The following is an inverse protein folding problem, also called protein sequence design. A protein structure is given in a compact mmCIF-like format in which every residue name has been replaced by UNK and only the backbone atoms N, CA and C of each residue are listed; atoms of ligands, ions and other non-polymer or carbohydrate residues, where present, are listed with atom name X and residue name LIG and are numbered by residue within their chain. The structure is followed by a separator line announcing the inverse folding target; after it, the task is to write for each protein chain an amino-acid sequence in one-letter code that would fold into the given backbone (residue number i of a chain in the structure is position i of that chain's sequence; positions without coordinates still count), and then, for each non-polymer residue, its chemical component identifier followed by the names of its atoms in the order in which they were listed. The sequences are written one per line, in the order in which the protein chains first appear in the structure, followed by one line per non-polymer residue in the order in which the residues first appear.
data_IF_841058941323
#
_entry.id   IF_841058941323
#
_cell.length_a   1.000
_cell.length_b   1.000
_cell.length_c   1.000
_cell.angle_alpha   90.00
_cell.angle_beta   90.00
_cell.angle_gamma   90.00
#
_symmetry.space_group_name_H-M   'P 1'
#
loop_
_entity.id
_entity.type
_entity.pdbx_description
1 polymer ?
#
# COMPACT_ATOMS: atom_id res chain seq x y z
N UNK A 1 -36.66 25.88 13.09
CA UNK A 1 -36.34 24.07 12.71
C UNK A 1 -35.26 23.98 12.42
N UNK A 2 -34.25 23.96 13.25
CA UNK A 2 -32.86 23.78 12.82
C UNK A 2 -32.89 22.29 11.88
N UNK A 3 -32.64 21.96 10.49
CA UNK A 3 -32.46 20.79 10.26
C UNK A 3 -31.04 20.61 11.24
N UNK A 4 -30.69 19.32 11.44
CA UNK A 4 -30.30 18.54 12.21
C UNK A 4 -28.85 18.15 10.77
N UNK A 5 -28.52 18.51 10.66
CA UNK A 5 -26.83 18.84 9.69
C UNK A 5 -26.31 17.25 10.57
N UNK A 6 -26.89 16.44 10.46
CA UNK A 6 -26.20 15.31 10.85
C UNK A 6 -25.08 15.17 9.82
N UNK A 7 -24.13 15.43 9.76
CA UNK A 7 -22.96 14.95 8.91
C UNK A 7 -22.52 13.62 8.99
N UNK A 8 -23.11 12.84 7.93
CA UNK A 8 -23.28 11.56 7.76
C UNK A 8 -21.71 11.24 8.21
N UNK A 9 -21.27 11.08 9.22
CA UNK A 9 -19.87 10.83 10.13
C UNK A 9 -20.65 8.78 10.30
N UNK A 10 -21.20 8.16 9.04
CA UNK A 10 -21.31 7.00 9.59
C UNK A 10 -19.84 6.98 8.77
N UNK A 11 -19.17 7.03 10.43
CA UNK A 11 -17.90 6.15 10.19
C UNK A 11 -17.75 4.93 9.62
N UNK A 12 -17.84 4.18 8.16
CA UNK A 12 -18.28 3.65 7.78
C UNK A 12 -16.81 2.29 8.63
N UNK A 13 -17.52 1.72 9.59
CA UNK A 13 -16.90 0.66 10.36
C UNK A 13 -16.04 -0.27 9.90
N UNK A 14 -16.60 -0.63 8.86
CA UNK A 14 -15.65 -1.36 7.15
C UNK A 14 -14.90 -0.88 6.97
N UNK A 15 -14.36 0.77 6.87
CA UNK A 15 -13.05 1.28 6.28
C UNK A 15 -12.12 1.51 7.48
N UNK A 16 -12.66 1.55 8.64
CA UNK A 16 -11.21 1.64 9.53
C UNK A 16 -10.85 -0.01 9.75
N UNK A 17 -11.94 -0.88 9.62
CA UNK A 17 -11.41 -2.39 9.92
C UNK A 17 -10.53 -2.45 8.50
N UNK A 18 -11.11 -2.24 7.50
CA UNK A 18 -9.89 -2.64 6.03
C UNK A 18 -8.64 -1.78 6.59
N UNK A 19 -8.62 -0.60 6.77
CA UNK A 19 -7.32 0.16 7.39
C UNK A 19 -6.32 -0.46 7.91
N UNK A 20 -7.08 -0.87 9.50
CA UNK A 20 -6.54 -1.86 10.15
C UNK A 20 -6.27 -3.11 10.46
N UNK A 21 -6.98 -4.23 9.38
CA UNK A 21 -6.10 -4.83 8.40
C UNK A 21 -5.00 -4.92 7.55
N UNK A 22 -4.90 -4.03 6.44
CA UNK A 22 -4.08 -3.52 6.10
C UNK A 22 -2.85 -3.23 6.58
N UNK A 23 -2.68 -2.26 8.03
CA UNK A 23 -1.84 -1.95 8.51
C UNK A 23 -1.25 -3.32 9.53
N UNK A 24 -2.04 -4.69 9.64
CA UNK A 24 -1.54 -6.13 9.95
C UNK A 24 -1.20 -6.77 9.11
N UNK A 25 -1.13 -6.77 8.02
CA UNK A 25 -0.40 -7.05 6.66
C UNK A 25 0.88 -7.54 6.79
N UNK A 26 1.28 -8.52 7.31
CA UNK A 26 2.21 -9.02 7.29
C UNK A 26 2.58 -10.17 6.20
N UNK A 27 3.17 -10.12 5.32
CA UNK A 27 3.51 -11.27 4.16
C UNK A 27 4.89 -11.57 3.88
N UNK A 28 5.59 -12.44 4.21
CA UNK A 28 6.84 -13.24 4.32
C UNK A 28 6.69 -14.08 2.61
N UNK A 29 7.92 -12.97 2.06
CA UNK A 29 8.00 -13.77 0.36
C UNK A 29 9.45 -14.02 0.77
N UNK A 30 9.73 -15.12 -0.11
CA UNK A 30 11.47 -15.43 -0.63
C UNK A 30 11.46 -15.25 -2.19
N UNK A 31 12.89 -14.08 -2.51
CA UNK A 31 12.99 -13.82 -3.67
C UNK A 31 14.22 -13.78 -3.91
N UNK A 32 15.18 -13.98 -5.10
CA UNK A 32 16.48 -13.88 -5.23
C UNK A 32 16.63 -12.02 -5.74
N UNK A 33 17.52 -11.78 -4.76
CA UNK A 33 17.72 -10.24 -5.36
C UNK A 33 19.16 -10.25 -6.30
N UNK A 34 19.42 -11.39 -6.81
CA UNK A 34 20.30 -11.21 -8.16
C UNK A 34 19.41 -11.52 -9.20
N UNK A 35 17.88 -11.23 -8.90
CA UNK A 35 17.43 -11.75 -10.29
C UNK A 35 16.32 -11.12 -10.23
N UNK A 36 15.97 -10.19 -11.26
CA UNK A 36 15.14 -8.76 -11.14
C UNK A 36 13.62 -9.93 -11.52
N UNK A 37 13.29 -10.81 -12.41
CA UNK A 37 12.24 -11.21 -12.36
C UNK A 37 11.62 -12.29 -11.49
N UNK A 38 12.38 -12.99 -9.99
CA UNK A 38 12.50 -13.31 -8.71
C UNK A 38 11.69 -11.99 -8.21
N UNK A 39 12.28 -10.85 -8.16
CA UNK A 39 11.73 -9.69 -7.39
C UNK A 39 10.51 -8.89 -7.69
N UNK A 40 10.40 -9.19 -9.34
CA UNK A 40 9.23 -8.77 -9.74
C UNK A 40 7.87 -9.95 -9.70
N UNK A 41 8.25 -11.13 -9.25
CA UNK A 41 7.58 -12.14 -8.76
C UNK A 41 6.66 -12.24 -7.24
N UNK A 42 7.91 -11.99 -6.80
CA UNK A 42 7.59 -11.49 -5.06
C UNK A 42 6.83 -10.11 -4.87
N UNK A 43 6.61 -9.12 -5.62
CA UNK A 43 5.81 -7.65 -5.29
C UNK A 43 4.83 -8.44 -6.08
N UNK A 44 4.78 -8.77 -7.07
CA UNK A 44 3.38 -9.61 -7.48
C UNK A 44 2.16 -10.53 -6.43
N UNK A 45 3.34 -11.64 -5.77
CA UNK A 45 2.79 -12.53 -4.75
C UNK A 45 2.29 -11.40 -3.54
N UNK A 46 2.89 -10.57 -3.24
CA UNK A 46 2.60 -9.31 -1.81
C UNK A 46 1.35 -8.94 -2.33
N UNK A 47 1.36 -7.99 -3.56
CA UNK A 47 0.21 -7.80 -3.99
C UNK A 47 -0.96 -8.23 -4.18
N UNK A 48 -1.02 -9.93 -4.74
CA UNK A 48 -2.30 -10.36 -5.21
C UNK A 48 -2.55 -10.94 -3.64
N UNK A 49 -1.88 -10.71 -2.50
CA UNK A 49 -2.14 -11.66 -1.31
C UNK A 49 -2.62 -10.33 -0.50
N UNK A 50 -2.56 -8.31 -0.91
CA UNK A 50 -3.54 -8.09 -0.13
C UNK A 50 -4.71 -7.75 -1.00
N UNK A 51 -4.69 -7.86 -2.50
CA UNK A 51 -5.97 -7.69 -2.77
C UNK A 51 -7.26 -8.75 -2.79
N UNK A 52 -6.38 -10.21 -1.95
CA UNK A 52 -7.48 -11.21 -1.99
C UNK A 52 -7.90 -11.12 -0.50
N UNK A 53 -7.08 -10.45 0.75
CA UNK A 53 -7.68 -10.16 1.58
C UNK A 53 -8.23 -8.87 1.81
N UNK A 54 -8.24 -7.91 0.77
CA UNK A 54 -9.23 -6.76 0.80
C UNK A 54 -10.66 -6.81 -0.44
N UNK A 55 -10.15 -8.14 -1.20
CA UNK A 55 -11.62 -8.27 -2.24
C UNK A 55 -12.82 -7.72 -1.73
N UNK A 56 -13.52 -8.06 -0.24
CA UNK A 56 -14.39 -7.73 0.57
C UNK A 56 -15.01 -6.06 0.68
N UNK A 57 -13.85 -5.52 0.52
CA UNK A 57 -13.66 -3.72 0.60
C UNK A 57 -13.23 -3.32 -0.34
N UNK A 58 -13.03 -4.07 -1.88
CA UNK A 58 -13.20 -3.30 -2.69
C UNK A 58 -14.48 -2.07 -3.30
N UNK A 59 -14.16 -1.11 -3.55
CA UNK A 59 -15.07 0.11 -4.57
C UNK A 59 -14.96 1.02 -3.18
N UNK A 60 -14.70 1.28 -2.06
CA UNK A 60 -14.20 2.63 -1.25
C UNK A 60 -12.69 3.55 -1.79
N UNK A 61 -13.08 4.34 -2.27
CA UNK A 61 -11.80 5.36 -2.29
C UNK A 61 -10.72 5.50 -1.84
N UNK A 62 -11.36 5.38 -0.31
CA UNK A 62 -10.07 5.82 0.39
C UNK A 62 -9.53 3.89 1.16
N UNK A 63 -10.15 3.22 0.69
CA UNK A 63 -9.75 1.49 1.08
C UNK A 63 -8.65 1.67 -0.19
N UNK A 64 -8.94 1.83 -1.69
CA UNK A 64 -7.99 1.56 -2.67
C UNK A 64 -6.94 2.76 -2.63
N UNK A 65 -7.36 3.92 -1.74
CA UNK A 65 -5.52 4.38 -1.86
C UNK A 65 -4.57 4.04 -0.96
N UNK A 66 -5.66 3.43 0.44
CA UNK A 66 -4.77 2.82 1.15
C UNK A 66 -3.98 1.54 0.83
N UNK A 67 -4.59 0.63 0.23
CA UNK A 67 -4.21 -0.61 -0.77
C UNK A 67 -2.70 -0.14 -1.57
N UNK A 68 -2.90 0.77 -2.73
CA UNK A 68 -2.18 1.72 -3.23
C UNK A 68 -0.59 1.88 -2.73
N UNK A 69 -1.11 2.79 -1.53
CA UNK A 69 -0.04 2.91 -0.42
C UNK A 69 0.87 1.66 0.28
N UNK A 70 0.13 0.88 0.79
CA UNK A 70 0.53 -0.17 1.60
C UNK A 70 1.35 -0.89 0.09
N UNK A 71 0.78 -1.83 -0.76
CA UNK A 71 1.68 -2.30 -2.14
C UNK A 71 2.97 -1.40 -2.48
N UNK A 72 2.53 -0.25 -2.56
CA UNK A 72 3.73 0.67 -2.88
C UNK A 72 4.78 0.53 -1.50
N UNK A 73 4.74 0.71 -0.11
CA UNK A 73 5.67 0.11 0.41
C UNK A 73 6.21 -0.79 1.01
N UNK A 74 5.71 -1.79 0.59
CA UNK A 74 6.19 -3.67 -0.07
C UNK A 74 7.02 -3.79 -0.58
N UNK A 75 6.68 -2.74 -1.83
CA UNK A 75 7.58 -2.74 -3.27
C UNK A 75 8.79 -1.97 -2.74
N UNK A 76 8.75 -1.06 -2.13
CA UNK A 76 9.98 -0.58 -2.15
C UNK A 76 11.06 -1.07 -0.90
N UNK A 77 10.16 -2.02 0.11
CA UNK A 77 10.66 -2.77 1.05
C UNK A 77 11.64 -4.18 0.19
N UNK A 78 10.51 -4.32 -0.76
CA UNK A 78 11.64 -5.65 -1.52
C UNK A 78 13.02 -5.01 -2.23
N UNK A 79 12.82 -4.06 -2.65
CA UNK A 79 13.79 -3.35 -3.56
C UNK A 79 14.95 -3.19 -3.04
N UNK A 80 14.46 -1.88 -1.87
CA UNK A 80 15.51 -1.91 -0.87
C UNK A 80 16.36 -3.12 0.57
N UNK A 81 15.97 -4.29 -0.27
CA UNK A 81 16.41 -5.65 0.69
C UNK A 81 17.09 -6.19 -0.71
N UNK A 82 16.87 -6.07 -2.44
CA UNK A 82 17.25 -6.37 -2.82
C UNK A 82 18.81 -5.95 -3.17
N UNK A 83 18.66 -4.21 -2.91
CA UNK A 83 19.98 -3.43 -3.13
C UNK A 83 20.59 -2.76 -4.21
N UNK A 84 21.18 -2.16 -4.43
CA UNK A 84 21.02 -0.62 -3.90
C UNK A 84 20.71 0.30 -4.77
N UNK A 85 20.24 1.44 -4.52
CA UNK A 85 19.67 2.46 -4.67
C UNK A 85 19.79 3.13 -6.27
N UNK A 86 18.38 2.81 -6.68
CA UNK A 86 18.26 4.05 -7.86
C UNK A 86 17.53 5.07 -7.07
N UNK A 87 18.23 5.77 -6.32
CA UNK A 87 18.05 6.71 -6.03
C UNK A 87 17.45 7.68 -6.86
N UNK A 88 17.23 7.90 -7.92
CA UNK A 88 17.04 8.65 -9.31
C UNK A 88 15.72 8.78 -9.34
N UNK A 89 14.26 9.04 -8.78
CA UNK A 89 12.73 9.65 -9.10
C UNK A 89 12.27 10.30 -8.23
N UNK A 90 12.42 11.33 -7.02
CA UNK A 90 11.89 12.00 -6.65
C UNK A 90 12.78 13.39 -6.49
N UNK A 91 12.04 14.19 -7.43
CA UNK A 91 13.19 15.35 -7.98
C UNK A 91 13.64 16.59 -6.59
N UNK A 92 14.68 16.27 -6.10
CA UNK A 92 15.59 17.26 -5.62
C UNK A 92 16.15 18.22 -6.37
N UNK A 93 14.60 19.60 -6.02
CA UNK A 93 15.44 20.99 -6.35
C UNK A 93 16.01 21.77 -5.61
N UNK A 94 17.48 21.14 -5.56
CA UNK A 94 19.04 21.85 -4.80
C UNK A 94 18.46 23.13 -5.27
N UNK A 95 18.13 24.08 -3.76
CA UNK A 95 18.33 25.20 -3.73
C UNK A 95 19.89 25.63 -3.63
N UNK A 96 20.57 25.63 -4.74
CA UNK A 96 22.24 26.25 -4.35
C UNK A 96 22.02 27.91 -3.67
N UNK A 97 22.45 28.10 -2.38
CA UNK A 97 22.78 29.24 -1.93
C UNK A 97 24.56 29.81 -2.23
#
# INVERSE_FOLDING_TARGET
MREHAETLFVASEDIATALNLLESIEVEVGFDSDDPESIEQAILAVEEAIDTRLKGHRGDARVESAILRVKFDFRCAILEQAGPEDTDAIGTVQTLH
#
